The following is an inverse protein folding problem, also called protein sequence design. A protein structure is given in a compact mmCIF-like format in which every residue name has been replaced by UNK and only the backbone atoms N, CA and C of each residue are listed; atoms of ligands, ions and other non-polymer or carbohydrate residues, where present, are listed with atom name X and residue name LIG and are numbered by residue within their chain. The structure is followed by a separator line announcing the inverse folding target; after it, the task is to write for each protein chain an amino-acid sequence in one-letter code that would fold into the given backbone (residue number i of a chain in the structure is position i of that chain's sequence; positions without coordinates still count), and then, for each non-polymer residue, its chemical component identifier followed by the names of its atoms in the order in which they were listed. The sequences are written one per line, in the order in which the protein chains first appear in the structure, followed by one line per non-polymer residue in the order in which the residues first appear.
data_IF_813917541339
#
_entry.id   IF_813917541339
#
_cell.length_a   1.000
_cell.length_b   1.000
_cell.length_c   1.000
_cell.angle_alpha   90.00
_cell.angle_beta   90.00
_cell.angle_gamma   90.00
#
_symmetry.space_group_name_H-M   'P 1'
#
loop_
_entity.id
_entity.type
_entity.pdbx_description
1 polymer ?
#
# COMPACT_ATOMS: atom_id res chain seq x y z
N UNK A 1 18.94 -19.27 -0.07
CA UNK A 1 18.79 -18.02 -0.32
C UNK A 1 18.53 -18.42 -2.17
N UNK A 2 16.50 -18.42 -2.57
CA UNK A 2 16.54 -18.57 -4.27
C UNK A 2 17.00 -17.93 -5.00
N UNK A 3 17.77 -17.86 -5.54
CA UNK A 3 19.00 -17.09 -6.57
C UNK A 3 19.77 -16.25 -5.97
N UNK A 4 20.23 -16.55 -4.52
CA UNK A 4 21.09 -15.68 -3.93
C UNK A 4 20.52 -14.51 -3.20
N UNK A 5 19.14 -14.39 -3.08
CA UNK A 5 19.00 -12.66 -2.97
C UNK A 5 17.59 -13.28 -2.13
N UNK A 6 17.36 -12.16 -1.27
CA UNK A 6 16.01 -12.33 0.14
C UNK A 6 14.42 -11.56 -0.90
N UNK A 7 14.98 -11.19 -1.93
CA UNK A 7 13.81 -11.20 -3.18
C UNK A 7 14.28 -11.42 -4.81
N UNK A 8 13.38 -11.64 -5.51
CA UNK A 8 13.23 -12.02 -6.88
C UNK A 8 13.25 -10.56 -7.37
N UNK A 9 13.59 -9.10 -6.97
CA UNK A 9 13.54 -8.05 -7.97
C UNK A 9 15.04 -8.06 -7.89
N UNK A 10 15.90 -8.57 -6.74
CA UNK A 10 17.51 -7.98 -6.60
C UNK A 10 18.13 -8.90 -6.81
N UNK A 11 17.68 -10.01 -7.82
CA UNK A 11 18.75 -11.41 -8.69
C UNK A 11 18.47 -10.55 -9.83
N UNK A 12 20.08 -10.05 -10.44
CA UNK A 12 20.68 -9.04 -11.28
C UNK A 12 21.66 -10.45 -11.45
N UNK A 13 22.23 -10.24 -13.21
CA UNK A 13 23.42 -10.81 -14.06
C UNK A 13 24.73 -9.85 -13.94
N UNK A 14 25.58 -10.38 -14.01
CA UNK A 14 26.06 -11.94 -13.59
C UNK A 14 25.73 -12.32 -12.22
N UNK A 15 25.90 -11.01 -11.22
CA UNK A 15 25.67 -11.61 -10.01
C UNK A 15 24.67 -9.94 -9.57
N UNK A 16 23.92 -10.09 -8.38
CA UNK A 16 23.61 -8.70 -7.50
C UNK A 16 24.76 -7.59 -6.84
N UNK A 17 24.42 -6.83 -6.52
CA UNK A 17 25.02 -6.09 -5.84
C UNK A 17 25.01 -6.08 -4.62
N UNK A 18 26.15 -6.50 -3.65
CA UNK A 18 25.95 -7.16 -2.26
C UNK A 18 26.36 -6.00 -1.49
N UNK A 19 25.77 -4.87 -0.86
CA UNK A 19 25.83 -3.80 0.21
C UNK A 19 26.62 -3.79 1.31
N UNK A 20 27.33 -3.74 1.85
CA UNK A 20 28.25 -3.83 3.17
C UNK A 20 27.72 -2.32 3.94
N UNK A 21 27.68 -1.36 3.24
CA UNK A 21 27.32 -0.24 4.08
C UNK A 21 26.74 1.13 3.51
N UNK A 22 25.49 1.66 4.05
CA UNK A 22 25.13 2.77 3.40
C UNK A 22 24.77 4.26 4.59
N UNK A 23 24.60 4.96 4.30
CA UNK A 23 24.71 6.38 4.69
C UNK A 23 24.22 7.39 3.99
N UNK A 24 23.21 8.13 4.65
CA UNK A 24 22.42 9.44 3.54
C UNK A 24 22.09 8.76 2.43
N UNK A 25 22.62 9.13 1.15
CA UNK A 25 22.01 9.29 0.32
C UNK A 25 23.19 7.63 -0.31
N UNK A 26 24.08 7.30 -0.03
CA UNK A 26 25.29 6.47 -0.82
C UNK A 26 25.53 5.35 -0.12
N UNK A 27 25.64 3.96 -0.67
CA UNK A 27 25.85 2.75 -0.39
C UNK A 27 27.03 2.76 -0.94
N UNK A 28 27.38 1.41 0.13
CA UNK A 28 29.42 0.54 -0.44
C UNK A 28 28.83 -0.93 -0.95
N UNK A 29 29.38 -1.28 -1.32
CA UNK A 29 29.34 -2.56 -1.70
C UNK A 29 30.32 -3.21 -1.20
N UNK A 30 30.31 -4.91 -1.28
CA UNK A 30 31.31 -5.72 -0.75
C UNK A 30 32.78 -5.27 -1.37
N UNK A 31 32.87 -4.73 -2.47
CA UNK A 31 33.62 -4.56 -3.25
C UNK A 31 34.65 -2.74 -2.86
N UNK A 32 33.74 -1.94 -1.90
CA UNK A 32 34.30 -0.91 -1.34
C UNK A 32 34.07 0.02 -2.87
N UNK A 33 32.73 -0.73 -3.76
CA UNK A 33 32.08 0.73 -4.68
C UNK A 33 31.37 1.30 -4.50
N UNK A 34 31.22 2.56 -4.65
CA UNK A 34 30.50 3.43 -3.95
C UNK A 34 29.03 4.59 -4.60
N UNK A 35 28.17 3.68 -4.80
CA UNK A 35 26.91 4.20 -5.15
C UNK A 35 26.27 5.09 -4.41
N UNK A 36 25.78 6.13 -5.40
CA UNK A 36 24.13 6.59 -5.15
C UNK A 36 22.93 6.14 -5.22
N UNK A 37 22.61 6.06 -4.13
CA UNK A 37 21.13 5.24 -4.06
C UNK A 37 19.80 6.43 -4.49
N UNK A 38 19.61 6.00 -5.92
CA UNK A 38 18.17 6.71 -6.21
C UNK A 38 16.84 5.72 -5.55
N UNK A 39 17.09 4.32 -5.34
CA UNK A 39 15.97 3.60 -5.08
C UNK A 39 15.34 3.97 -3.64
N UNK A 40 16.50 4.20 -2.88
CA UNK A 40 16.17 4.59 -1.25
C UNK A 40 15.64 3.34 -0.68
N UNK A 41 15.38 2.14 -0.95
CA UNK A 41 14.31 0.88 -0.76
C UNK A 41 12.67 1.29 -1.27
N UNK A 42 12.49 1.79 -2.68
CA UNK A 42 11.49 1.83 -3.12
C UNK A 42 10.75 2.86 -2.25
N UNK A 43 11.46 3.95 -2.23
CA UNK A 43 10.98 5.42 -1.29
C UNK A 43 10.62 4.93 0.35
N UNK A 44 11.12 3.67 1.01
CA UNK A 44 10.72 3.45 2.29
C UNK A 44 11.92 4.22 3.35
N UNK A 45 13.37 5.17 2.56
CA UNK A 45 14.03 5.39 3.39
C UNK A 45 13.78 7.06 2.77
N UNK A 46 13.01 7.48 2.90
CA UNK A 46 12.53 8.85 2.55
C UNK A 46 13.85 10.16 3.16
N UNK A 47 13.70 9.86 4.53
CA UNK A 47 15.20 10.07 5.30
C UNK A 47 16.62 9.95 5.06
N UNK A 48 16.97 9.45 3.93
CA UNK A 48 18.35 8.60 3.80
C UNK A 48 18.77 7.57 4.92
N UNK A 49 19.18 6.37 4.76
CA UNK A 49 20.25 5.64 5.06
C UNK A 49 20.45 5.85 6.52
N UNK A 50 20.35 5.16 7.54
CA UNK A 50 20.65 5.58 8.88
C UNK A 50 20.53 7.45 9.36
N UNK A 51 19.49 7.65 9.03
CA UNK A 51 19.13 8.74 9.80
C UNK A 51 19.35 9.09 10.91
N UNK A 52 20.02 10.44 11.76
CA UNK A 52 20.74 9.98 12.99
C UNK A 52 18.95 10.32 14.17
N UNK A 53 17.79 10.51 13.56
CA UNK A 53 16.60 10.83 14.26
C UNK A 53 16.16 9.87 14.78
N UNK A 54 15.83 9.11 13.39
CA UNK A 54 15.53 7.57 13.60
C UNK A 54 16.20 6.98 14.37
N UNK A 55 17.45 6.53 14.18
CA UNK A 55 18.54 6.06 14.66
C UNK A 55 18.97 6.36 16.24
N UNK A 56 18.68 7.08 16.76
CA UNK A 56 18.44 7.75 18.03
C UNK A 56 17.34 7.08 18.59
N UNK A 57 16.22 7.39 17.90
CA UNK A 57 15.16 7.17 18.65
C UNK A 57 14.79 5.72 18.67
N UNK A 58 15.21 5.09 17.77
CA UNK A 58 15.23 3.32 18.09
C UNK A 58 15.95 2.78 18.52
N UNK A 59 17.26 3.63 19.63
CA UNK A 59 18.26 3.00 20.39
C UNK A 59 17.75 3.20 21.98
N UNK A 60 17.00 4.41 21.47
CA UNK A 60 16.50 4.94 23.03
C UNK A 60 15.18 4.14 23.46
N UNK A 61 14.73 3.52 22.11
CA UNK A 61 13.21 2.71 22.83
C UNK A 61 13.81 0.94 22.60
N UNK A 62 14.75 0.74 22.17
CA UNK A 62 15.58 -0.77 22.50
C UNK A 62 16.00 -0.91 24.14
N UNK A 63 16.20 -0.09 24.89
CA UNK A 63 16.38 0.09 26.28
C UNK A 63 15.44 -0.16 26.89
N UNK A 64 14.34 0.61 26.72
CA UNK A 64 12.57 0.08 26.91
C UNK A 64 11.98 -1.35 26.63
N UNK A 65 12.74 -2.24 25.90
CA UNK A 65 12.34 -3.19 25.45
C UNK A 65 11.30 -2.96 23.64
N UNK A 66 11.13 -3.85 22.64
CA UNK A 66 11.04 -3.73 21.57
C UNK A 66 9.49 -4.51 20.86
N UNK A 67 8.79 -5.35 22.15
CA UNK A 67 7.85 -5.91 21.79
C UNK A 67 7.01 -6.12 23.24
N UNK A 68 5.30 -5.81 23.38
CA UNK A 68 5.09 -5.67 23.72
C UNK A 68 3.59 -6.60 23.51
N UNK A 69 2.98 -7.39 24.76
CA UNK A 69 1.60 -7.72 24.33
C UNK A 69 0.69 -6.96 25.13
N UNK A 70 0.69 -6.25 25.62
CA UNK A 70 -0.05 -4.81 26.10
C UNK A 70 0.03 -3.30 25.69
N UNK A 71 -0.37 -3.29 24.89
CA UNK A 71 -0.50 -1.20 24.52
C UNK A 71 0.02 -0.24 25.39
N UNK A 72 1.16 -0.03 24.50
CA UNK A 72 2.33 1.00 24.99
C UNK A 72 1.75 2.25 24.56
N UNK A 73 2.19 3.79 25.14
CA UNK A 73 2.28 5.10 25.04
C UNK A 73 2.15 5.30 23.43
N UNK A 74 3.49 4.66 22.84
CA UNK A 74 3.55 5.03 21.54
C UNK A 74 2.71 4.84 20.37
N UNK A 75 1.64 3.66 20.88
CA UNK A 75 0.90 2.99 19.65
C UNK A 75 -0.18 4.45 19.57
N UNK A 76 -0.52 5.09 21.04
CA UNK A 76 -1.40 6.02 21.07
C UNK A 76 -1.04 7.10 20.51
N UNK A 77 0.48 7.87 21.04
CA UNK A 77 1.09 8.72 19.96
C UNK A 77 0.87 8.36 18.44
N UNK A 78 1.37 7.21 17.76
CA UNK A 78 1.55 7.20 16.55
C UNK A 78 0.07 7.56 15.49
N UNK A 79 -0.88 6.82 15.92
CA UNK A 79 -2.02 6.81 16.03
C UNK A 79 -2.76 7.88 15.71
N UNK A 80 -2.43 8.76 17.18
CA UNK A 80 -2.92 10.02 17.01
C UNK A 80 -2.22 10.97 15.87
N UNK A 81 -1.26 11.08 15.70
CA UNK A 81 -0.14 11.93 14.52
C UNK A 81 -1.03 11.44 13.24
N UNK A 82 -0.95 10.16 13.04
CA UNK A 82 -1.60 9.76 11.74
C UNK A 82 -2.87 10.27 11.60
N UNK A 83 -3.97 10.15 12.43
CA UNK A 83 -5.10 10.86 12.42
C UNK A 83 -5.25 12.29 12.25
N UNK A 84 -4.01 12.82 12.95
CA UNK A 84 -4.13 14.45 12.74
C UNK A 84 -3.75 14.67 10.91
N UNK A 85 -2.79 14.12 10.81
CA UNK A 85 -2.34 14.06 9.53
C UNK A 85 -2.46 13.75 8.22
N UNK A 86 -3.67 12.53 8.21
CA UNK A 86 -4.41 12.16 7.29
C UNK A 86 -5.81 12.35 7.34
N UNK A 87 -6.23 12.78 8.65
CA UNK A 87 -7.77 13.04 8.78
C UNK A 87 -8.55 11.75 8.81
N UNK A 88 -8.01 10.45 8.95
CA UNK A 88 -9.11 9.86 9.43
C UNK A 88 -8.75 9.12 11.19
N UNK A 89 -10.15 9.25 11.45
CA UNK A 89 -9.93 9.03 12.95
C UNK A 89 -9.56 8.41 14.18
N UNK A 90 -9.18 6.33 12.93
CA UNK A 90 -9.10 5.54 13.74
C UNK A 90 -8.30 4.81 13.20
N UNK A 91 -6.75 4.51 13.31
CA UNK A 91 -5.96 3.33 13.11
C UNK A 91 -5.30 2.35 13.50
N UNK A 92 -4.72 1.32 12.49
CA UNK A 92 -4.46 0.30 13.22
C UNK A 92 -2.78 -0.03 12.33
N UNK A 93 -1.98 -0.39 13.27
CA UNK A 93 -0.63 -0.64 13.00
C UNK A 93 -0.33 -1.99 12.39
N UNK A 94 0.57 -2.17 11.22
CA UNK A 94 0.70 -3.01 10.79
C UNK A 94 2.16 -3.45 10.41
N UNK A 95 2.94 -4.51 10.14
CA UNK A 95 4.50 -4.83 10.30
C UNK A 95 4.73 -4.20 8.67
N UNK A 96 3.54 -4.57 7.68
CA UNK A 96 3.84 -3.87 6.27
C UNK A 96 2.99 -3.57 5.14
N UNK A 97 2.96 -2.80 4.01
CA UNK A 97 2.12 -2.66 3.48
C UNK A 97 1.17 -3.52 2.47
N UNK A 98 1.65 -4.83 2.67
CA UNK A 98 1.02 -6.09 1.96
C UNK A 98 0.14 -6.37 3.26
N UNK A 99 0.41 -6.33 4.65
CA UNK A 99 -1.06 -6.29 5.89
C UNK A 99 -1.44 -5.55 5.73
N UNK A 100 -1.21 -3.93 5.73
CA UNK A 100 -2.54 -2.68 5.80
C UNK A 100 -3.46 -3.30 4.44
N UNK A 101 -2.92 -3.32 3.55
CA UNK A 101 -3.98 -3.71 2.23
C UNK A 101 -4.63 -4.56 2.04
N UNK A 102 -4.14 -5.51 3.12
CA UNK A 102 -5.03 -6.81 2.96
C UNK A 102 -5.79 -7.09 4.23
N UNK A 103 -5.36 -6.09 5.64
CA UNK A 103 -6.63 -6.03 6.31
C UNK A 103 -7.75 -4.90 5.99
N UNK A 104 -7.07 -3.91 5.16
CA UNK A 104 -8.37 -2.79 4.95
C UNK A 104 -9.32 -3.41 3.50
N UNK A 105 -9.04 -4.45 2.59
CA UNK A 105 -9.40 -5.02 1.95
C UNK A 105 -10.66 -5.76 2.95
N UNK A 106 -10.31 -6.92 3.76
CA UNK A 106 -10.66 -7.63 4.74
C UNK A 106 -12.02 -6.66 4.99
N UNK A 107 -11.79 -5.56 5.82
CA UNK A 107 -12.37 -5.11 6.73
C UNK A 107 -13.73 -4.09 5.85
N UNK A 108 -13.16 -4.00 4.29
CA UNK A 108 -14.41 -3.05 3.47
C UNK A 108 -15.27 -4.40 2.98
N UNK A 109 -14.78 -5.90 2.90
CA UNK A 109 -15.76 -6.80 3.44
C UNK A 109 -16.81 -6.88 4.52
N UNK A 110 -16.16 -6.92 5.38
CA UNK A 110 -17.00 -7.31 6.52
C UNK A 110 -17.69 -5.67 6.85
N UNK A 111 -17.42 -4.72 6.31
CA UNK A 111 -18.30 -3.32 6.44
C UNK A 111 -19.81 -3.37 5.02
N UNK A 112 -19.32 -3.91 3.91
CA UNK A 112 -20.22 -3.91 2.66
C UNK A 112 -20.85 -4.83 2.76
N UNK A 113 -20.51 -5.98 3.49
CA UNK A 113 -21.22 -7.74 3.08
C UNK A 113 -20.59 -8.06 1.96
N UNK A 114 -20.23 -7.84 0.91
CA UNK A 114 -19.73 -7.75 -0.65
C UNK A 114 -18.29 -8.72 -0.81
N UNK A 115 -17.87 -9.22 -1.69
CA UNK A 115 -16.55 -10.18 -2.15
C UNK A 115 -16.33 -9.89 -2.85
N UNK A 116 -16.36 -9.31 -3.72
CA UNK A 116 -15.44 -8.33 -5.12
C UNK A 116 -14.74 -7.06 -4.74
N UNK A 117 -13.50 -6.97 -5.22
CA UNK A 117 -12.65 -5.98 -5.53
C UNK A 117 -12.49 -5.56 -6.64
N UNK A 118 -12.14 -4.33 -6.65
CA UNK A 118 -11.44 -3.60 -8.12
C UNK A 118 -10.05 -2.80 -7.89
N UNK A 119 -8.97 -2.80 -8.89
CA UNK A 119 -7.90 -2.61 -8.76
C UNK A 119 -7.77 -1.94 -10.42
N UNK A 120 -6.84 -1.11 -10.42
CA UNK A 120 -5.86 -0.30 -11.72
C UNK A 120 -5.02 -1.45 -12.34
N UNK A 121 -5.11 -1.44 -13.50
CA UNK A 121 -3.79 -2.56 -14.16
C UNK A 121 -2.65 -2.05 -13.90
N UNK A 122 -1.64 -3.06 -13.71
CA UNK A 122 -0.52 -2.55 -13.20
C UNK A 122 -0.09 -1.57 -11.81
N UNK A 123 -1.41 -1.69 -10.55
CA UNK A 123 -1.41 -1.24 -9.67
C UNK A 123 -0.47 -2.27 -8.74
N UNK A 124 0.18 -1.94 -8.00
CA UNK A 124 0.76 -2.49 -6.80
C UNK A 124 0.55 -2.36 -5.35
N UNK A 125 -0.14 -3.12 -4.75
CA UNK A 125 -0.64 -3.58 -3.44
C UNK A 125 0.21 -4.51 -2.40
N UNK A 126 1.02 -4.85 -2.46
CA UNK A 126 1.52 -5.91 -1.98
C UNK A 126 1.31 -7.13 -2.55
N UNK A 127 1.79 -8.37 -1.78
CA UNK A 127 1.55 -9.62 -2.47
C UNK A 127 0.65 -10.97 -1.75
N UNK A 128 -0.58 -10.41 -1.61
CA UNK A 128 -1.16 -11.04 -1.16
C UNK A 128 -2.14 -10.94 -2.30
N UNK A 129 -2.89 -12.64 -2.53
CA UNK A 129 -3.42 -13.16 -3.31
C UNK A 129 -4.09 -12.35 -4.25
N UNK A 130 -5.82 -11.26 -3.82
CA UNK A 130 -6.13 -10.79 -4.17
C UNK A 130 -5.40 -9.17 -4.98
N UNK A 131 -4.58 -8.87 -4.55
CA UNK A 131 -3.77 -7.79 -5.13
C UNK A 131 -2.57 -8.20 -6.34
N UNK A 132 -2.17 -9.33 -6.40
CA UNK A 132 -1.32 -10.17 -7.51
C UNK A 132 -1.88 -10.53 -8.51
N UNK A 133 -3.00 -9.41 -8.86
CA UNK A 133 -3.71 -9.55 -10.15
C UNK A 133 -3.08 -8.12 -11.34
N UNK A 134 -2.90 -8.60 -12.29
CA UNK A 134 -2.22 -7.53 -13.42
C UNK A 134 -1.39 -6.97 -12.75
N UNK A 135 -0.47 -7.16 -12.28
CA UNK A 135 0.59 -6.04 -11.62
C UNK A 135 1.38 -5.80 -13.21
N UNK A 136 1.81 -6.87 -13.67
CA UNK A 136 2.45 -6.46 -14.75
C UNK A 136 2.49 -7.48 -15.94
N UNK A 137 1.39 -7.51 -16.39
CA UNK A 137 0.99 -8.51 -17.44
C UNK A 137 1.54 -8.27 -18.52
N UNK A 138 1.68 -9.57 -19.46
CA UNK A 138 2.53 -9.84 -20.66
C UNK A 138 1.58 -8.93 -21.61
N UNK A 139 1.63 -8.15 -22.46
CA UNK A 139 1.05 -7.45 -23.70
C UNK A 139 0.16 -8.66 -23.99
N UNK A 140 0.59 -9.80 -24.87
CA UNK A 140 -0.50 -10.71 -25.07
C UNK A 140 -1.41 -10.95 -24.49
N UNK A 141 -1.24 -11.51 -23.20
CA UNK A 141 -2.48 -12.05 -22.41
C UNK A 141 -2.87 -10.53 -21.70
N UNK A 142 -2.15 -9.19 -21.49
CA UNK A 142 -3.51 -8.27 -20.94
C UNK A 142 -4.98 -7.74 -21.39
N UNK A 143 -5.00 -7.84 -22.54
CA UNK A 143 -6.54 -8.14 -23.31
C UNK A 143 -6.67 -6.34 -24.10
N UNK A 144 -7.66 -6.18 -23.90
CA UNK A 144 -7.93 -4.51 -24.50
C UNK A 144 -7.65 -3.81 -23.52
N UNK A 145 -7.13 -2.05 -24.01
CA UNK A 145 -6.64 -1.03 -23.03
C UNK A 145 -7.70 -0.42 -22.17
N UNK A 146 -8.54 -0.88 -22.89
CA UNK A 146 -10.52 -0.25 -22.22
C UNK A 146 -10.79 -1.50 -21.41
N UNK A 147 -10.16 -2.53 -21.15
CA UNK A 147 -11.44 -3.75 -20.55
C UNK A 147 -9.89 -4.40 -20.55
N UNK A 148 -9.22 -4.27 -19.96
CA UNK A 148 -8.44 -5.17 -19.14
C UNK A 148 -8.21 -6.47 -18.40
N UNK A 149 -7.24 -7.60 -19.22
CA UNK A 149 -7.91 -9.11 -18.50
C UNK A 149 -6.97 -8.98 -17.05
N UNK A 150 -8.25 -9.92 -16.07
CA UNK A 150 -7.87 -10.25 -14.52
C UNK A 150 -6.82 -11.43 -15.00
N UNK A 151 -5.14 -10.83 -14.79
CA UNK A 151 -4.26 -12.01 -14.99
C UNK A 151 -3.65 -12.20 -13.69
N UNK A 152 -3.08 -13.39 -13.03
CA UNK A 152 -2.65 -13.83 -12.10
C UNK A 152 -1.23 -13.51 -12.14
N UNK A 153 -0.67 -12.55 -11.49
CA UNK A 153 1.14 -12.48 -11.68
C UNK A 153 1.70 -13.28 -11.09
N UNK A 154 0.94 -14.54 -10.37
CA UNK A 154 2.00 -15.58 -9.84
C UNK A 154 1.05 -16.61 -10.06
N UNK A 155 2.15 -17.94 -9.84
CA UNK A 155 1.68 -19.54 -9.54
C UNK A 155 1.00 -19.70 -8.35
N UNK A 156 -0.08 -20.50 -8.37
CA UNK A 156 -0.81 -20.70 -6.98
C UNK A 156 -1.75 -19.66 -6.44
N UNK A 157 -1.74 -18.40 -7.24
CA UNK A 157 -3.28 -17.76 -7.35
C UNK A 157 -4.20 -18.80 -7.65
N UNK A 158 -5.11 -19.21 -7.06
CA UNK A 158 -6.71 -19.48 -7.31
C UNK A 158 -7.29 -19.14 -8.36
N UNK A 159 -7.81 -19.56 -9.39
CA UNK A 159 -8.90 -19.15 -9.96
C UNK A 159 -10.16 -18.38 -9.85
N UNK A 160 -10.93 -19.27 -8.24
CA UNK A 160 -11.55 -18.11 -7.62
C UNK A 160 -11.20 -16.42 -6.55
N UNK A 161 -9.75 -16.54 -6.69
CA UNK A 161 -9.44 -15.47 -6.06
C UNK A 161 -9.41 -14.40 -7.56
N UNK A 162 -8.98 -14.58 -8.70
CA UNK A 162 -9.13 -14.25 -10.14
C UNK A 162 -10.37 -13.72 -10.33
N UNK A 163 -11.35 -14.75 -10.33
CA UNK A 163 -12.98 -14.48 -10.58
C UNK A 163 -13.41 -12.97 -9.57
N UNK A 164 -12.95 -12.45 -8.37
CA UNK A 164 -13.21 -12.17 -7.94
C UNK A 164 -12.67 -10.44 -7.83
N UNK A 165 -11.71 -10.40 -8.33
CA UNK A 165 -11.02 -9.18 -9.22
C UNK A 165 -10.91 -8.64 -10.15
N UNK A 166 -11.63 -7.73 -10.48
CA UNK A 166 -11.69 -6.70 -11.54
C UNK A 166 -10.46 -5.94 -11.73
N UNK A 167 -10.54 -5.81 -12.83
CA UNK A 167 -8.99 -5.22 -13.33
C UNK A 167 -9.66 -4.07 -13.96
N UNK A 168 -9.04 -2.72 -13.91
CA UNK A 168 -9.83 -1.78 -15.01
C UNK A 168 -8.12 -0.78 -15.13
N UNK A 169 -8.62 -0.01 -16.68
CA UNK A 169 -7.27 1.03 -16.99
C UNK A 169 -7.40 2.34 -15.39
N UNK A 170 -6.11 2.84 -15.47
CA UNK A 170 -5.97 3.86 -14.78
C UNK A 170 -6.62 5.24 -15.75
N UNK A 171 -7.04 6.03 -14.83
CA UNK A 171 -7.53 7.15 -15.54
C UNK A 171 -9.00 7.38 -16.44
N UNK A 172 -9.56 6.57 -16.01
CA UNK A 172 -10.93 5.55 -16.80
C UNK A 172 -12.25 5.74 -15.72
N UNK A 173 -13.12 6.72 -15.19
CA UNK A 173 -13.98 6.64 -14.70
C UNK A 173 -15.03 5.97 -15.32
N UNK A 174 -15.07 6.09 -16.09
CA UNK A 174 -16.32 5.07 -16.77
C UNK A 174 -16.02 3.81 -16.67
N UNK A 175 -14.80 3.05 -17.24
CA UNK A 175 -14.64 2.08 -16.63
C UNK A 175 -14.83 0.86 -15.09
N UNK A 176 -14.39 2.46 -14.59
CA UNK A 176 -14.96 2.08 -12.92
C UNK A 176 -16.15 2.00 -12.56
N UNK A 177 -16.94 3.04 -13.37
CA UNK A 177 -18.33 2.84 -12.72
C UNK A 177 -19.39 1.06 -13.47
N UNK A 178 -18.56 1.08 -14.89
CA UNK A 178 -19.35 -0.16 -15.63
C UNK A 178 -18.97 -1.51 -14.63
N UNK A 179 -17.33 -1.73 -13.79
CA UNK A 179 -17.09 -2.29 -13.09
C UNK A 179 -18.26 -2.47 -11.88
N UNK A 180 -18.40 -1.38 -11.21
CA UNK A 180 -19.25 -1.14 -10.00
C UNK A 180 -21.01 -1.56 -10.64
N UNK A 181 -21.53 -1.67 -11.35
CA UNK A 181 -22.74 -1.47 -11.99
C UNK A 181 -23.69 -3.19 -11.45
N UNK A 182 -22.84 -3.69 -11.33
CA UNK A 182 -23.27 -5.08 -10.37
C UNK A 182 -23.96 -5.16 -9.25
N UNK A 183 -23.46 -4.38 -8.19
CA UNK A 183 -23.63 -3.82 -6.95
C UNK A 183 -22.71 -4.96 -5.96
N UNK A 184 -22.07 -5.41 -6.42
CA UNK A 184 -21.56 -6.80 -5.77
C UNK A 184 -20.10 -6.93 -5.33
N UNK A 185 -19.16 -5.24 -5.53
CA UNK A 185 -17.84 -4.90 -5.09
C UNK A 185 -17.94 -3.85 -3.84
N UNK A 186 -16.82 -4.89 -2.89
CA UNK A 186 -16.65 -4.09 -1.86
C UNK A 186 -15.60 -3.03 -1.66
N UNK A 187 -14.78 -3.22 -2.37
CA UNK A 187 -13.72 -1.85 -2.18
C UNK A 187 -13.14 -1.71 -3.86
N UNK A 188 -12.99 -0.53 -4.03
CA UNK A 188 -11.95 -0.01 -5.39
C UNK A 188 -10.41 0.53 -4.75
N UNK A 189 -9.58 -0.23 -4.58
CA UNK A 189 -8.26 -0.05 -4.06
C UNK A 189 -7.23 0.49 -5.66
N UNK A 190 -6.37 1.48 -4.91
CA UNK A 190 -5.89 2.47 -5.98
C UNK A 190 -4.94 3.41 -5.09
N UNK A 191 -3.50 3.31 -6.14
CA UNK A 191 -2.20 4.27 -5.43
C UNK A 191 -2.83 5.22 -6.22
N UNK A 192 -2.92 6.57 -5.43
CA UNK A 192 -3.13 8.11 -5.98
C UNK A 192 -2.97 8.56 -6.75
N UNK A 193 -1.74 8.16 -7.00
CA UNK A 193 -0.61 8.23 -7.99
C UNK A 193 0.56 7.02 -8.24
N UNK A 194 -0.07 6.55 -9.22
CA UNK A 194 0.74 5.28 -9.63
C UNK A 194 2.20 5.47 -9.74
N UNK A 195 2.87 4.51 -8.76
CA UNK A 195 4.26 4.41 -8.69
C UNK A 195 5.01 3.29 -9.48
N UNK A 196 4.33 2.05 -9.17
CA UNK A 196 4.91 0.63 -9.82
C UNK A 196 5.28 0.97 -11.30
N UNK A 197 4.82 1.20 -12.31
CA UNK A 197 5.08 1.32 -13.79
C UNK A 197 5.63 2.88 -13.95
N UNK A 198 5.99 3.36 -13.33
CA UNK A 198 6.38 4.85 -13.39
C UNK A 198 5.29 5.36 -12.64
N UNK A 199 5.87 7.02 -12.82
CA UNK A 199 5.22 7.74 -12.25
C UNK A 199 3.94 8.04 -12.93
N UNK A 200 2.75 7.89 -12.92
CA UNK A 200 1.60 8.33 -13.61
C UNK A 200 1.19 8.81 -12.72
N UNK A 201 0.43 10.27 -13.05
CA UNK A 201 -0.27 11.34 -12.45
C UNK A 201 -1.70 11.03 -12.70
N UNK A 202 -2.85 11.09 -11.99
CA UNK A 202 -4.49 11.01 -12.06
C UNK A 202 -4.48 12.26 -13.19
N UNK A 203 -5.18 12.52 -13.71
CA UNK A 203 -6.18 13.71 -14.61
C UNK A 203 -6.54 14.08 -13.86
N UNK A 204 -6.77 15.61 -14.52
CA UNK A 204 -7.39 16.62 -13.63
C UNK A 204 -8.73 16.03 -13.75
N UNK A 205 -9.88 15.90 -12.48
CA UNK A 205 -11.52 15.36 -11.72
C UNK A 205 -11.06 13.79 -12.39
N UNK A 206 -9.88 12.94 -12.31
CA UNK A 206 -10.26 11.70 -12.10
C UNK A 206 -10.43 11.07 -10.25
N UNK A 207 -10.07 11.50 -9.35
CA UNK A 207 -10.12 10.80 -8.36
C UNK A 207 -11.27 11.72 -7.43
N UNK A 208 -11.69 12.99 -7.88
CA UNK A 208 -12.90 13.50 -7.72
C UNK A 208 -14.29 12.51 -8.35
N UNK A 209 -13.84 12.25 -9.30
CA UNK A 209 -14.91 11.13 -10.41
C UNK A 209 -14.73 9.48 -9.59
N UNK A 210 -13.87 8.88 -9.27
CA UNK A 210 -13.58 7.71 -8.70
C UNK A 210 -14.02 8.21 -7.19
N UNK A 211 -14.29 9.37 -6.17
CA UNK A 211 -14.78 9.26 -5.27
C UNK A 211 -16.75 9.47 -5.00
N UNK A 212 -16.62 10.05 -6.47
CA UNK A 212 -18.55 10.35 -6.41
C UNK A 212 -18.93 9.12 -6.99
N UNK A 213 -18.11 8.28 -7.69
CA UNK A 213 -18.61 7.19 -8.35
C UNK A 213 -19.21 5.83 -7.19
N UNK A 214 -17.42 5.67 -6.28
CA UNK A 214 -17.29 4.49 -5.17
C UNK A 214 -18.64 4.70 -4.08
N UNK A 215 -18.64 5.86 -3.95
CA UNK A 215 -19.67 6.83 -2.95
C UNK A 215 -21.17 6.20 -3.44
N UNK A 216 -21.85 6.61 -4.80
CA UNK A 216 -22.97 6.31 -5.57
C UNK A 216 -23.24 4.42 -5.10
N UNK A 217 -21.89 4.10 -5.58
CA UNK A 217 -22.20 2.69 -5.51
C UNK A 217 -22.07 1.78 -4.20
N UNK A 218 -21.84 2.60 -2.99
CA UNK A 218 -21.60 2.28 -1.90
C UNK A 218 -20.61 1.40 -1.74
N UNK A 219 -19.30 1.33 -2.40
CA UNK A 219 -18.26 0.75 -2.61
C UNK A 219 -17.57 1.52 -2.26
N UNK A 220 -16.25 0.96 -0.87
CA UNK A 220 -15.45 1.58 -0.26
C UNK A 220 -13.95 1.51 -1.31
N UNK A 221 -13.74 3.36 -1.42
CA UNK A 221 -12.67 3.89 -1.62
C UNK A 221 -11.53 3.37 -0.80
N UNK A 222 -10.54 2.82 -0.98
CA UNK A 222 -9.40 2.41 -0.47
C UNK A 222 -7.92 3.19 -0.99
N UNK A 223 -7.45 4.02 -0.85
CA UNK A 223 -6.05 4.63 -1.06
C UNK A 223 -4.76 4.41 -0.85
N UNK A 224 -4.05 3.62 -1.88
CA UNK A 224 -2.97 2.95 -1.59
C UNK A 224 -2.33 3.93 -1.51
N UNK A 225 -1.51 4.78 -0.07
CA UNK A 225 -0.55 5.63 0.06
C UNK A 225 0.24 4.99 0.90
N UNK A 226 1.48 3.68 0.44
CA UNK A 226 2.29 3.22 1.20
C UNK A 226 3.21 4.04 0.24
N UNK A 227 3.36 4.42 -0.57
CA UNK A 227 4.48 5.74 -1.39
C UNK A 227 4.14 6.97 -1.32
N UNK A 228 2.75 6.96 -1.26
CA UNK A 228 2.36 8.89 -1.42
C UNK A 228 2.53 9.48 0.10
N UNK A 229 1.94 8.38 0.83
CA UNK A 229 1.51 9.17 2.28
C UNK A 229 2.66 10.27 3.09
N UNK A 230 3.84 10.05 2.44
CA UNK A 230 5.16 10.97 3.13
C UNK A 230 5.14 12.13 2.18
N UNK A 231 5.50 11.45 0.91
CA UNK A 231 5.82 12.17 -0.75
C UNK A 231 5.35 12.85 -1.23
N UNK A 232 3.92 12.99 -1.38
CA UNK A 232 2.99 13.46 -1.73
C UNK A 232 2.93 15.34 -1.18
N UNK A 233 3.30 15.42 0.62
CA UNK A 233 2.97 16.10 1.80
C UNK A 233 2.44 15.83 2.85
N UNK A 234 1.78 17.13 3.42
CA UNK A 234 2.00 16.71 4.82
C UNK A 234 0.73 15.47 5.12
N UNK A 235 -0.68 16.02 4.21
CA UNK A 235 -1.87 14.87 4.45
C UNK A 235 -1.69 13.89 3.52
N UNK A 236 -0.36 13.20 2.70
CA UNK A 236 -0.29 12.53 1.65
C UNK A 236 -0.87 12.66 0.74
N UNK A 237 -1.04 12.00 -0.82
CA UNK A 237 -1.57 12.37 -2.00
C UNK A 237 -3.21 12.54 -1.52
N UNK A 238 -4.07 11.87 -0.16
CA UNK A 238 -5.29 12.58 0.09
C UNK A 238 -5.44 13.99 0.33
N UNK A 239 -4.46 14.77 0.89
CA UNK A 239 -4.72 15.59 1.25
C UNK A 239 -4.28 16.92 -0.21
N UNK A 240 -2.84 16.74 -0.68
CA UNK A 240 -2.38 17.32 -1.88
C UNK A 240 -3.49 17.41 -2.85
N UNK A 241 -4.77 16.07 -3.33
CA UNK A 241 -5.21 16.24 -4.29
C UNK A 241 -6.97 16.68 -3.92
N UNK A 242 -7.03 16.64 -2.64
CA UNK A 242 -7.99 17.06 -1.99
C UNK A 242 -9.47 15.99 -1.68
N UNK A 243 -9.02 14.97 -2.05
CA UNK A 243 -10.23 13.85 -2.14
C UNK A 243 -9.77 12.78 -0.85
N UNK A 244 -10.73 12.45 -0.43
CA UNK A 244 -10.77 11.59 0.95
C UNK A 244 -11.55 10.12 0.47
N UNK A 245 -10.57 9.39 0.65
CA UNK A 245 -11.33 8.16 0.65
C UNK A 245 -12.17 7.36 2.27
N UNK A 246 -12.03 6.05 2.03
CA UNK A 246 -12.85 5.76 3.19
C UNK A 246 -12.01 5.12 4.08
N UNK A 247 -10.53 4.30 3.06
CA UNK A 247 -9.78 3.84 3.82
C UNK A 247 -8.35 4.43 3.82
N UNK A 248 -7.24 4.46 4.28
CA UNK A 248 -6.04 5.03 3.79
C UNK A 248 -4.86 3.65 4.27
N UNK A 249 -4.40 3.52 3.20
CA UNK A 249 -3.42 2.53 3.63
C UNK A 249 -1.48 2.80 3.43
N UNK A 250 -0.79 2.81 4.46
CA UNK A 250 0.50 3.31 4.81
C UNK A 250 1.58 2.20 5.15
N UNK A 251 2.89 2.62 4.76
CA UNK A 251 3.61 2.02 5.19
C UNK A 251 5.09 2.70 5.22
N UNK A 252 6.24 1.95 4.26
CA UNK A 252 7.91 2.34 3.96
C UNK A 252 8.23 3.44 4.47
N UNK A 253 7.73 5.05 4.04
CA UNK A 253 8.54 5.82 4.55
C UNK A 253 8.26 6.00 5.87
N UNK A 254 6.98 5.62 6.61
CA UNK A 254 6.52 5.92 8.06
C UNK A 254 7.86 5.45 9.20
N UNK A 255 7.65 4.23 8.20
CA UNK A 255 8.65 3.39 9.07
C UNK A 255 10.47 3.75 8.87
N UNK A 256 10.42 5.06 8.32
CA UNK A 256 12.10 4.99 8.16
C UNK A 256 13.31 3.68 7.82
N UNK A 257 12.94 2.89 7.46
CA UNK A 257 13.84 1.93 6.66
C UNK A 257 13.29 0.67 7.75
N UNK A 258 13.02 0.40 8.36
CA UNK A 258 12.21 -0.46 9.57
C UNK A 258 10.89 -0.82 8.99
N UNK A 259 10.37 -2.08 9.31
CA UNK A 259 8.82 -2.77 8.94
C UNK A 259 7.85 -2.49 9.62
N UNK A 260 7.51 -1.56 9.06
CA UNK A 260 6.09 -0.90 9.51
C UNK A 260 5.37 -0.55 8.56
N UNK A 261 3.44 -0.71 8.60
CA UNK A 261 2.85 -0.04 8.23
C UNK A 261 1.65 0.08 8.76
N UNK A 262 0.34 0.56 8.37
CA UNK A 262 -0.48 0.66 9.04
C UNK A 262 -1.89 1.21 8.12
N UNK A 263 -3.17 0.67 8.52
CA UNK A 263 -4.78 1.01 8.15
C UNK A 263 -4.92 2.01 8.85
N UNK A 264 -6.12 3.05 8.26
CA UNK A 264 -6.83 4.07 8.89
C UNK A 264 -8.04 4.11 7.97
N UNK A 265 -8.83 4.31 8.61
CA UNK A 265 -10.58 4.88 8.33
C UNK A 265 -11.39 5.44 9.16
N UNK A 266 -12.82 5.68 8.31
CA UNK A 266 -13.91 6.44 9.30
C UNK A 266 -14.00 5.37 10.47
N UNK A 267 -14.22 6.04 11.74
CA UNK A 267 -14.50 5.22 13.41
C UNK A 267 -16.12 4.39 13.01
N UNK A 268 -16.81 4.54 12.04
CA UNK A 268 -17.65 3.29 11.97
C UNK A 268 -17.45 2.05 11.17
N UNK A 269 -16.22 2.14 9.97
CA UNK A 269 -15.81 1.35 9.97
C UNK A 269 -14.85 0.09 10.54
N UNK A 270 -13.88 1.49 11.28
CA UNK A 270 -12.43 0.74 12.01
C UNK A 270 -13.63 0.09 13.43
N UNK A 271 -14.59 0.61 13.49
CA UNK A 271 -15.58 0.42 14.98
C UNK A 271 -15.70 -1.71 14.83
N UNK A 272 -15.90 -2.31 13.37
CA UNK A 272 -16.01 -3.30 13.30
C UNK A 272 -14.74 -4.42 13.77
N UNK A 273 -13.99 -3.76 14.27
CA UNK A 273 -12.85 -4.33 14.27
C UNK A 273 -12.53 -4.32 15.97
N UNK A 274 -13.08 -3.13 16.73
CA UNK A 274 -13.34 -2.80 18.10
C UNK A 274 -14.55 -3.67 18.25
N UNK A 275 -15.31 -4.19 17.93
CA UNK A 275 -16.68 -4.89 18.20
C UNK A 275 -16.13 -6.43 17.96
N UNK A 276 -14.62 -6.66 17.72
CA UNK A 276 -14.55 -8.25 16.59
C UNK A 276 -15.02 -8.73 15.80
N UNK A 277 -16.17 -8.26 15.06
CA UNK A 277 -16.59 -8.78 13.86
C UNK A 277 -15.46 -8.63 12.88
N UNK A 278 -15.12 -8.24 12.47
CA UNK A 278 -13.55 -7.73 11.72
C UNK A 278 -12.25 -8.15 12.75
N UNK A 279 -11.67 -9.60 12.59
CA UNK A 279 -10.72 -9.60 13.00
C UNK A 279 -9.23 -9.19 12.84
N UNK A 280 -8.21 -8.45 13.40
CA UNK A 280 -6.81 -8.13 13.30
C UNK A 280 -6.12 -7.97 14.32
N UNK A 281 -5.44 -9.36 14.28
CA UNK A 281 -4.76 -9.93 15.31
C UNK A 281 -2.66 -9.44 14.51
N UNK A 282 -2.60 -8.90 14.48
CA UNK A 282 -1.52 -7.90 13.64
C UNK A 282 -0.51 -7.77 15.85
N UNK A 283 0.49 -8.37 15.57
CA UNK A 283 1.65 -7.71 16.35
C UNK A 283 2.60 -6.61 16.58
#
# INVERSE_FOLDING_TARGET
MPAGVPSSFQAYEPWPVVVKHAAGSRMIDVDDNVYVDYDMGFGALFAGHMNPHVRRAVEEQLDNGSLYVTPCELDAEVCELLAERFGQPMWRPTNSGTEATHDAIRLSRGVTGRERIVKVEGGYHGHHDEVMISNKPALDVAGPADRPNSIPSSLGITKRVVEDVTVIPYNDPEALERALQGGDVACFIVEPVMQNIGICMPQPGYLEAVREITERYGTLLIFDEVKTGITAGYGGASGYFGVKPDLVTLAKSIGGGFPVGAFGGKAEYMGLISDGRVVHLGT
#
